data_IF_741338026976
#
_entry.id   IF_741338026976
#
_cell.length_a   1.000
_cell.length_b   1.000
_cell.length_c   1.000
_cell.angle_alpha   90.00
_cell.angle_beta   90.00
_cell.angle_gamma   90.00
#
_symmetry.space_group_name_H-M   'P 1'
#
loop_
_entity.id
_entity.type
_entity.pdbx_description
1 polymer ?
#
# COMPACT_ATOMS: atom_id res chain seq x y z
N UNK A 1 22.19 -12.23 -24.95
CA UNK A 1 20.77 -12.30 -24.28
C UNK A 1 20.20 -11.05 -25.00
N UNK A 2 18.50 -11.34 -25.26
CA UNK A 2 17.74 -10.06 -25.28
C UNK A 2 17.40 -9.46 -24.04
N UNK A 3 17.76 -7.86 -23.99
CA UNK A 3 17.81 -7.63 -23.05
C UNK A 3 16.17 -7.13 -22.50
N UNK A 4 16.06 -7.53 -21.07
CA UNK A 4 14.37 -7.65 -20.60
C UNK A 4 14.01 -6.25 -20.99
N UNK A 5 12.57 -5.91 -20.89
CA UNK A 5 12.02 -4.29 -21.08
C UNK A 5 11.76 -3.86 -20.11
N UNK A 6 12.05 -2.65 -20.20
CA UNK A 6 11.67 -1.71 -18.97
C UNK A 6 10.47 -1.46 -18.64
N UNK A 7 10.04 -1.55 -17.72
CA UNK A 7 8.38 -1.45 -17.19
C UNK A 7 8.38 0.03 -16.87
N UNK A 8 8.48 0.65 -17.75
CA UNK A 8 7.85 2.13 -18.00
C UNK A 8 6.38 2.05 -18.21
N UNK A 9 6.13 2.88 -16.77
CA UNK A 9 4.17 3.03 -16.89
C UNK A 9 3.64 2.10 -16.20
N UNK A 10 4.48 0.59 -15.51
CA UNK A 10 4.07 -0.40 -14.47
C UNK A 10 3.70 -0.38 -13.41
N UNK A 11 2.84 -0.03 -12.82
CA UNK A 11 2.97 0.07 -10.87
C UNK A 11 2.46 -1.66 -10.35
N UNK A 12 2.08 -2.36 -11.24
CA UNK A 12 1.50 -3.60 -11.04
C UNK A 12 2.38 -4.86 -10.66
N UNK A 13 3.42 -5.10 -9.68
CA UNK A 13 4.19 -6.63 -9.48
C UNK A 13 4.00 -7.36 -10.15
N UNK A 14 2.44 -7.63 -10.02
CA UNK A 14 2.24 -9.32 -10.93
C UNK A 14 2.67 -9.26 -12.40
N UNK A 15 2.28 -8.14 -12.63
CA UNK A 15 2.34 -7.30 -14.00
C UNK A 15 3.59 -8.01 -14.61
N UNK A 16 4.58 -6.96 -13.72
CA UNK A 16 5.69 -7.04 -14.10
C UNK A 16 6.63 -8.38 -13.95
N UNK A 17 6.16 -9.36 -13.11
CA UNK A 17 6.75 -10.36 -12.84
C UNK A 17 6.18 -11.51 -13.89
N UNK A 18 5.17 -11.55 -14.35
CA UNK A 18 4.54 -12.93 -15.35
C UNK A 18 4.41 -12.20 -16.68
N UNK A 19 4.94 -10.91 -17.30
CA UNK A 19 5.27 -10.79 -18.26
C UNK A 19 7.21 -10.45 -18.67
N UNK A 20 7.44 -10.92 -17.77
CA UNK A 20 9.61 -10.60 -17.45
C UNK A 20 9.75 -9.26 -18.11
N UNK A 21 9.40 -8.47 -17.39
CA UNK A 21 9.96 -7.12 -17.46
C UNK A 21 11.46 -6.95 -16.79
N UNK A 22 12.26 -6.33 -16.56
CA UNK A 22 13.04 -5.97 -15.66
C UNK A 22 12.73 -5.57 -14.39
N UNK A 23 13.17 -6.21 -13.62
CA UNK A 23 12.87 -6.24 -12.27
C UNK A 23 14.01 -5.66 -11.24
N UNK A 24 13.81 -4.69 -10.77
CA UNK A 24 15.03 -4.51 -9.55
C UNK A 24 14.39 -4.35 -8.16
N UNK A 25 15.30 -5.83 -7.44
CA UNK A 25 14.72 -6.77 -6.58
C UNK A 25 14.66 -5.77 -5.23
N UNK A 26 13.00 -5.01 -4.67
CA UNK A 26 12.78 -4.91 -4.01
C UNK A 26 12.21 -5.66 -2.95
N UNK A 27 12.36 -6.67 -2.82
CA UNK A 27 11.50 -7.65 -1.90
C UNK A 27 12.22 -8.01 -0.34
N UNK A 28 13.37 -7.84 -0.56
CA UNK A 28 14.39 -6.95 1.09
C UNK A 28 13.17 -6.30 2.16
N UNK A 29 12.43 -5.20 1.34
CA UNK A 29 11.39 -4.51 2.18
C UNK A 29 10.79 -5.58 2.82
N UNK A 30 9.95 -6.65 2.61
CA UNK A 30 9.29 -7.63 3.29
C UNK A 30 10.03 -8.40 4.08
N UNK A 31 11.23 -8.75 3.90
CA UNK A 31 12.26 -9.41 5.21
C UNK A 31 12.28 -8.41 6.32
N UNK A 32 12.76 -7.25 6.02
CA UNK A 32 13.01 -6.09 7.14
C UNK A 32 11.57 -5.53 7.81
N UNK A 33 10.21 -5.80 6.88
CA UNK A 33 9.31 -4.96 7.36
C UNK A 33 9.13 -6.38 8.24
N UNK A 34 8.64 -7.50 7.97
CA UNK A 34 8.60 -8.77 9.07
C UNK A 34 8.97 -8.85 9.69
N UNK A 35 10.90 -8.35 10.37
CA UNK A 35 11.15 -8.56 11.22
C UNK A 35 11.32 -7.30 12.34
N UNK A 36 10.54 -6.30 11.73
CA UNK A 36 10.52 -4.68 12.37
C UNK A 36 9.28 -3.97 12.71
N UNK A 37 8.40 -5.01 11.59
CA UNK A 37 6.85 -4.53 12.29
C UNK A 37 6.62 -3.81 13.33
N UNK A 38 5.86 -2.58 13.04
CA UNK A 38 4.85 -1.99 14.06
C UNK A 38 3.37 -2.23 13.85
N UNK A 39 2.19 -1.66 14.90
CA UNK A 39 0.97 -2.30 14.09
C UNK A 39 0.59 -1.33 12.78
N UNK A 40 0.83 -0.32 12.64
CA UNK A 40 1.03 0.41 11.40
C UNK A 40 2.24 0.97 11.16
N UNK A 41 2.63 0.99 9.79
CA UNK A 41 4.00 1.21 9.52
C UNK A 41 3.53 2.49 7.97
N UNK A 42 4.05 3.61 8.58
CA UNK A 42 4.01 4.73 7.26
C UNK A 42 4.97 4.82 6.52
N UNK A 43 5.31 5.17 5.24
CA UNK A 43 6.05 4.94 4.73
C UNK A 43 6.26 6.49 3.70
N UNK A 44 7.04 7.33 4.20
CA UNK A 44 6.82 8.91 3.38
C UNK A 44 8.29 9.29 2.37
N UNK A 45 8.01 8.91 0.82
CA UNK A 45 8.56 8.80 0.20
C UNK A 45 8.47 9.95 -0.72
N UNK A 46 9.23 10.66 -2.03
CA UNK A 46 8.97 11.71 -2.63
C UNK A 46 7.83 10.82 -3.98
N UNK A 47 7.13 11.25 -4.90
CA UNK A 47 6.99 10.76 -6.12
C UNK A 47 7.51 10.31 -6.74
N UNK A 48 7.48 9.34 -7.68
CA UNK A 48 8.08 8.53 -8.67
C UNK A 48 9.43 7.26 -7.99
N UNK A 49 9.28 7.25 -6.64
CA UNK A 49 10.21 6.03 -5.65
C UNK A 49 9.69 4.67 -5.50
N UNK A 50 8.46 4.21 -6.73
CA UNK A 50 8.36 2.38 -6.52
C UNK A 50 7.49 2.23 -5.40
N UNK A 51 6.44 3.50 -4.70
CA UNK A 51 5.75 3.08 -3.50
C UNK A 51 3.94 2.36 -4.41
N UNK A 52 3.82 2.78 -4.52
CA UNK A 52 2.39 1.68 -5.70
C UNK A 52 3.16 0.62 -5.83
N UNK A 53 3.88 0.39 -6.39
CA UNK A 53 4.83 -0.91 -7.14
C UNK A 53 5.15 -1.77 -5.93
N UNK A 54 5.73 -1.06 -5.02
CA UNK A 54 5.88 -1.75 -3.42
C UNK A 54 4.74 -2.44 -2.68
N UNK A 55 3.24 -1.60 -2.95
CA UNK A 55 2.44 -2.07 -2.76
C UNK A 55 1.77 -3.14 -2.57
N UNK A 56 2.02 -2.99 -3.89
CA UNK A 56 1.39 -3.81 -5.43
C UNK A 56 2.19 -5.47 -5.03
N UNK A 57 3.42 -5.51 -5.03
CA UNK A 57 4.51 -6.34 -4.21
C UNK A 57 4.21 -7.00 -2.81
N UNK A 58 4.01 -6.16 -1.74
CA UNK A 58 3.32 -6.51 -0.52
C UNK A 58 2.12 -7.11 -0.79
N UNK A 59 1.50 -6.75 -1.20
CA UNK A 59 -0.60 -7.46 -1.23
C UNK A 59 0.11 -8.94 -2.27
N UNK A 60 0.41 -9.23 -3.39
CA UNK A 60 0.99 -10.48 -4.37
C UNK A 60 1.99 -11.46 -3.29
N UNK A 61 2.63 -10.56 -1.91
CA UNK A 61 3.34 -11.58 -0.93
C UNK A 61 1.84 -12.01 0.25
N UNK A 62 1.56 -11.45 1.00
CA UNK A 62 0.69 -11.81 1.93
C UNK A 62 -0.85 -12.16 1.58
N UNK A 63 -1.09 -12.43 0.33
CA UNK A 63 -2.57 -12.29 0.32
C UNK A 63 -2.90 -13.59 -0.46
N UNK A 64 -4.09 -14.30 0.40
CA UNK A 64 -4.48 -15.55 0.48
C UNK A 64 -4.98 -15.92 -1.16
N UNK A 65 -3.97 -17.12 -1.59
CA UNK A 65 -4.51 -17.50 -2.94
C UNK A 65 -3.24 -16.66 -3.76
N UNK A 66 -2.89 -15.56 -3.86
CA UNK A 66 -1.55 -15.45 -4.45
C UNK A 66 -0.67 -16.01 -5.36
N UNK A 67 -0.19 -16.33 -6.33
CA UNK A 67 0.64 -16.61 -7.20
C UNK A 67 1.91 -16.73 -6.85
N UNK A 68 2.58 -17.19 -5.33
CA UNK A 68 3.93 -17.27 -4.96
C UNK A 68 5.17 -17.84 -6.05
N UNK A 69 4.93 -18.11 -7.10
CA UNK A 69 5.89 -18.21 -8.18
C UNK A 69 6.37 -16.90 -8.57
N UNK A 70 5.68 -15.89 -8.32
CA UNK A 70 6.16 -14.72 -8.76
C UNK A 70 7.13 -13.94 -8.08
N UNK A 71 7.89 -14.81 -6.42
CA UNK A 71 8.63 -14.24 -5.69
C UNK A 71 9.87 -15.20 -5.96
N UNK A 72 9.71 -16.59 -7.02
CA UNK A 72 10.78 -17.22 -7.49
C UNK A 72 12.30 -16.45 -8.04
N UNK A 73 13.29 -16.60 -7.34
CA UNK A 73 14.57 -15.81 -7.53
C UNK A 73 15.17 -14.67 -7.38
N UNK A 74 13.83 -14.10 -6.50
CA UNK A 74 14.11 -12.80 -5.60
C UNK A 74 14.70 -13.51 -4.39
N UNK A 75 14.67 -12.14 -3.25
CA UNK A 75 15.21 -12.18 -1.96
C UNK A 75 14.90 -12.72 -1.30
N UNK A 76 13.55 -12.33 -1.56
CA UNK A 76 12.92 -12.97 0.01
C UNK A 76 12.57 -13.98 0.03
N UNK A 77 12.65 -14.82 -1.39
CA UNK A 77 12.47 -16.73 -1.59
C UNK A 77 13.76 -17.38 -0.90
N UNK A 78 14.51 -16.83 -0.59
CA UNK A 78 15.98 -17.62 0.33
C UNK A 78 15.37 -17.40 1.76
N UNK A 79 14.60 -16.52 2.30
CA UNK A 79 14.02 -16.26 3.54
C UNK A 79 12.81 -17.27 3.50
N UNK A 80 13.24 -18.68 3.55
CA UNK A 80 12.68 -19.61 3.46
C UNK A 80 11.24 -19.82 4.80
N UNK A 81 11.72 -19.37 5.95
CA UNK A 81 11.26 -19.28 7.47
C UNK A 81 10.04 -18.03 7.22
N UNK A 82 10.13 -17.10 6.98
CA UNK A 82 9.01 -15.92 6.46
C UNK A 82 8.29 -16.31 5.45
N UNK A 83 8.44 -16.79 4.16
CA UNK A 83 8.01 -17.33 3.29
C UNK A 83 7.19 -18.55 4.48
N UNK A 84 7.18 -19.52 4.89
CA UNK A 84 6.72 -20.28 5.00
C UNK A 84 5.51 -19.73 6.12
N UNK A 85 5.83 -19.18 6.83
CA UNK A 85 4.72 -18.02 7.76
C UNK A 85 4.04 -16.98 7.35
N UNK A 86 4.23 -16.45 6.62
CA UNK A 86 3.78 -14.99 5.88
C UNK A 86 2.95 -15.26 4.45
N UNK A 87 3.44 -15.76 3.42
CA UNK A 87 3.74 -15.85 2.27
C UNK A 87 2.45 -16.82 1.72
N UNK A 88 1.40 -16.02 1.16
CA UNK A 88 -0.26 -16.44 1.10
C UNK A 88 -0.93 -16.46 2.10
N UNK A 89 -0.75 -15.82 3.46
CA UNK A 89 -1.28 -16.85 4.77
C UNK A 89 -2.65 -15.36 5.43
N UNK A 90 -2.86 -14.61 4.72
CA UNK A 90 -3.54 -13.22 5.26
C UNK A 90 -4.67 -12.90 3.97
N UNK A 91 -5.52 -12.42 4.37
CA UNK A 91 -6.26 -11.69 4.02
C UNK A 91 -6.05 -10.52 3.75
N UNK A 92 -5.68 -9.71 2.86
CA UNK A 92 -5.53 -8.45 2.08
C UNK A 92 -6.27 -7.59 2.09
N UNK A 93 -6.67 -6.29 2.65
CA UNK A 93 -7.03 -5.62 2.00
C UNK A 93 -6.49 -3.87 1.31
N UNK A 94 -6.62 -4.08 0.03
CA UNK A 94 -5.74 -2.54 -0.60
C UNK A 94 -6.41 -1.83 -1.27
N UNK A 95 -6.35 -0.46 -0.82
CA UNK A 95 -6.86 0.63 -1.68
C UNK A 95 -5.70 1.62 -1.90
N UNK A 96 -6.15 2.47 -3.02
CA UNK A 96 -5.17 3.47 -3.63
C UNK A 96 -6.31 4.76 -3.37
N UNK A 97 -5.50 5.56 -2.74
CA UNK A 97 -6.27 7.18 -2.64
C UNK A 97 -5.85 7.94 -4.21
N UNK A 98 -5.08 7.45 -4.64
CA UNK A 98 -4.51 8.35 -5.63
C UNK A 98 -5.71 9.26 -6.36
N UNK A 99 -6.97 8.06 -6.79
CA UNK A 99 -7.75 9.46 -7.20
C UNK A 99 -8.56 10.02 -6.96
N UNK A 100 -8.46 10.48 -5.53
CA UNK A 100 -9.57 10.97 -4.86
C UNK A 100 -9.42 12.66 -4.91
N UNK A 101 -9.59 13.03 -5.92
CA UNK A 101 -9.36 14.18 -6.55
C UNK A 101 -10.43 15.02 -7.10
N UNK A 102 -11.46 15.16 -6.12
CA UNK A 102 -12.72 16.48 -6.23
C UNK A 102 -12.15 17.75 -6.61
N UNK A 103 -13.36 18.66 -7.07
CA UNK A 103 -13.10 20.08 -6.87
C UNK A 103 -14.27 20.59 -5.68
N UNK A 104 -15.00 19.44 -5.54
CA UNK A 104 -15.92 19.71 -3.93
C UNK A 104 -15.31 18.80 -3.06
N UNK A 105 -15.71 18.88 -1.93
CA UNK A 105 -15.87 17.79 -1.01
C UNK A 105 -17.03 16.70 -1.18
N UNK A 106 -18.00 16.83 -1.82
CA UNK A 106 -19.45 15.80 -2.23
C UNK A 106 -18.56 15.03 -3.62
N UNK A 107 -17.46 15.58 -4.51
CA UNK A 107 -16.95 14.87 -5.47
C UNK A 107 -16.01 14.35 -5.29
N UNK A 108 -14.87 14.92 -3.99
CA UNK A 108 -14.29 13.89 -3.58
C UNK A 108 -14.42 12.53 -2.85
N UNK A 109 -15.65 12.58 -2.35
CA UNK A 109 -16.50 11.93 -1.59
C UNK A 109 -16.47 10.79 -1.99
N UNK A 110 -17.18 11.14 -3.01
CA UNK A 110 -18.15 10.28 -4.24
C UNK A 110 -16.99 9.15 -4.70
N UNK A 111 -15.52 9.61 -4.73
CA UNK A 111 -14.16 9.08 -5.20
C UNK A 111 -13.91 8.02 -4.45
N UNK A 112 -13.77 8.50 -3.60
CA UNK A 112 -13.44 7.85 -1.82
C UNK A 112 -14.44 6.71 -1.53
N UNK A 113 -16.00 7.03 -1.81
CA UNK A 113 -16.68 5.75 -1.51
C UNK A 113 -17.17 4.81 -2.59
N UNK A 114 -16.32 5.25 -4.23
CA UNK A 114 -16.34 4.18 -5.10
C UNK A 114 -15.44 3.07 -5.11
N UNK A 115 -14.01 3.72 -4.21
CA UNK A 115 -12.72 3.07 -4.48
C UNK A 115 -13.10 1.87 -2.78
N UNK A 116 -14.01 2.11 -1.96
CA UNK A 116 -14.33 1.31 -0.99
C UNK A 116 -15.04 0.56 -0.76
N UNK A 117 -15.85 0.93 -2.10
CA UNK A 117 -17.22 -0.40 -2.50
C UNK A 117 -16.59 -1.04 -3.10
N UNK A 118 -15.87 -0.54 -3.95
CA UNK A 118 -15.00 -1.37 -5.23
C UNK A 118 -14.14 -2.70 -4.83
N UNK A 119 -13.05 -2.42 -3.55
CA UNK A 119 -12.64 -3.27 -2.23
C UNK A 119 -13.45 -3.94 -2.00
N UNK A 120 -14.66 -3.84 -1.32
CA UNK A 120 -15.65 -4.54 -0.56
C UNK A 120 -16.20 -5.28 -1.92
N UNK A 121 -16.50 -4.83 -3.09
CA UNK A 121 -17.12 -6.31 -4.14
C UNK A 121 -16.13 -7.25 -4.17
N UNK A 122 -14.07 -7.16 -4.26
CA UNK A 122 -13.59 -8.47 -4.14
C UNK A 122 -14.08 -9.09 -3.39
N UNK A 123 -14.56 -9.09 -1.62
CA UNK A 123 -15.03 -9.67 -0.98
C UNK A 123 -16.35 -10.29 -0.93
N UNK A 124 -17.35 -9.99 -1.97
CA UNK A 124 -18.75 -10.15 -2.11
C UNK A 124 -19.05 -11.92 -1.90
N UNK A 125 -18.20 -12.68 -1.95
CA UNK A 125 -17.96 -14.03 -1.35
C UNK A 125 -18.69 -14.22 0.36
N UNK A 126 -17.92 -13.32 1.03
CA UNK A 126 -18.14 -13.41 2.61
C UNK A 126 -20.01 -13.53 2.86
N UNK A 127 -20.94 -13.07 1.51
CA UNK A 127 -21.99 -12.77 2.05
C UNK A 127 -22.88 -14.44 2.19
N UNK A 128 -22.06 -14.99 0.88
CA UNK A 128 -22.37 -16.50 1.24
C UNK A 128 -21.49 -17.41 2.09
N UNK A 129 -20.95 -16.67 3.33
CA UNK A 129 -19.69 -17.70 4.17
C UNK A 129 -20.58 -18.10 5.00
N UNK A 130 -20.46 -19.88 5.66
CA UNK A 130 -21.84 -20.26 6.41
C UNK A 130 -20.50 -19.81 8.21
N UNK A 131 -19.61 -19.31 8.11
CA UNK A 131 -19.41 -18.96 9.62
C UNK A 131 -19.15 -17.43 9.86
N UNK A 132 -20.06 -16.38 9.46
CA UNK A 132 -20.41 -15.52 9.14
C UNK A 132 -21.84 -15.43 9.42
N UNK A 133 -22.74 -14.93 10.65
CA UNK A 133 -23.72 -14.40 10.82
C UNK A 133 -24.73 -13.74 9.60
N UNK A 134 -25.74 -13.65 9.82
CA UNK A 134 -26.67 -12.59 8.95
C UNK A 134 -26.86 -11.20 9.40
N UNK A 135 -26.44 -11.29 10.53
CA UNK A 135 -26.62 -9.87 11.45
C UNK A 135 -24.96 -9.44 10.95
N UNK A 136 -23.97 -9.81 10.84
CA UNK A 136 -22.60 -9.65 10.72
C UNK A 136 -22.42 -9.32 9.18
N UNK A 137 -23.17 -9.75 8.24
CA UNK A 137 -23.54 -9.66 6.39
C UNK A 137 -24.24 -8.63 6.54
N UNK A 138 -25.16 -8.13 7.31
CA UNK A 138 -26.09 -6.92 6.78
C UNK A 138 -25.32 -5.57 6.72
N UNK A 139 -23.86 -5.18 7.14
CA UNK A 139 -23.28 -3.99 6.87
C UNK A 139 -22.49 -4.37 5.10
N UNK A 140 -22.02 -5.10 5.59
CA UNK A 140 -21.59 -5.30 3.31
C UNK A 140 -22.96 -5.96 2.98
N UNK A 141 -24.01 -5.96 2.78
CA UNK A 141 -24.89 -6.12 1.58
C UNK A 141 -25.39 -4.55 1.63
N UNK A 142 -25.64 -3.69 2.73
CA UNK A 142 -25.70 -2.71 2.69
C UNK A 142 -24.90 -1.69 1.55
N UNK A 143 -23.44 -1.49 2.02
CA UNK A 143 -22.27 -0.96 1.40
C UNK A 143 -22.51 -1.76 -0.28
N UNK A 144 -22.56 -2.92 -0.53
CA UNK A 144 -22.51 -3.27 -1.97
C UNK A 144 -24.07 -2.76 -2.59
N UNK A 145 -25.15 -2.84 -1.86
CA UNK A 145 -26.81 -2.26 -2.57
C UNK A 145 -27.16 -0.93 -2.22
N UNK A 146 -26.86 -0.41 -1.96
CA UNK A 146 -26.68 1.05 -1.81
C UNK A 146 -26.12 1.97 -2.56
N UNK A 147 -24.76 1.13 -2.67
CA UNK A 147 -23.73 2.16 -3.59
C UNK A 147 -23.26 3.71 -3.52
N UNK A 148 -24.82 4.13 -4.03
CA UNK A 148 -24.92 5.83 -3.95
C UNK A 148 -25.15 6.30 -2.70
N UNK A 149 -25.76 5.80 -1.86
CA UNK A 149 -26.51 6.58 -0.79
C UNK A 149 -26.05 6.10 0.35
N UNK A 150 -24.52 5.23 0.54
CA UNK A 150 -23.56 5.16 1.98
C UNK A 150 -23.51 6.37 2.46
N UNK A 151 -23.57 6.61 3.89
CA UNK A 151 -23.20 7.43 4.87
C UNK A 151 -21.72 7.32 5.07
N UNK A 152 -21.28 8.68 5.22
CA UNK A 152 -19.68 8.99 5.63
C UNK A 152 -19.38 7.87 6.88
N UNK A 153 -20.27 8.35 7.62
CA UNK A 153 -20.30 6.74 8.76
C UNK A 153 -20.18 5.55 8.41
N UNK A 154 -20.98 5.25 7.24
CA UNK A 154 -20.56 3.47 6.56
C UNK A 154 -19.21 3.53 5.94
N UNK A 155 -19.12 4.60 5.58
CA UNK A 155 -17.78 4.74 4.96
C UNK A 155 -16.41 4.39 6.06
N UNK A 156 -16.66 5.41 6.66
CA UNK A 156 -15.53 5.14 8.01
C UNK A 156 -15.19 3.89 8.75
N UNK A 157 -16.42 3.21 9.18
CA UNK A 157 -16.77 1.72 9.29
C UNK A 157 -16.28 0.70 8.43
N UNK A 158 -16.19 0.86 7.37
CA UNK A 158 -16.20 0.17 6.60
C UNK A 158 -14.76 -0.91 6.73
N UNK A 159 -13.82 -0.58 6.86
CA UNK A 159 -12.43 -1.33 6.87
C UNK A 159 -12.23 -2.12 8.02
N UNK A 160 -12.83 -1.82 8.92
CA UNK A 160 -12.91 -2.24 10.43
C UNK A 160 -14.18 -3.55 10.47
N UNK A 161 -14.87 -3.41 9.46
CA UNK A 161 -16.54 -4.18 8.93
C UNK A 161 -15.64 -5.04 8.03
N UNK A 162 -14.92 -5.15 7.00
CA UNK A 162 -14.44 -5.73 6.14
C UNK A 162 -13.40 -6.70 6.99
N UNK A 163 -12.71 -6.22 7.40
CA UNK A 163 -11.16 -6.68 8.38
C UNK A 163 -12.00 -8.31 9.62
N UNK A 164 -13.19 -7.54 10.41
CA UNK A 164 -14.43 -8.45 10.94
C UNK A 164 -14.50 -9.61 9.89
N UNK A 165 -15.08 -9.26 8.99
CA UNK A 165 -15.93 -10.47 8.25
C UNK A 165 -14.61 -11.56 7.50
N UNK A 166 -13.21 -10.59 7.07
CA UNK A 166 -12.25 -11.66 6.55
C UNK A 166 -12.25 -12.63 7.43
N UNK A 167 -11.30 -12.01 9.12
CA UNK A 167 -11.64 -13.03 10.07
C UNK A 167 -12.41 -13.71 10.63
N UNK A 168 -13.40 -13.44 10.69
CA UNK A 168 -14.54 -15.07 10.89
C UNK A 168 -14.60 -15.30 9.92
N UNK A 169 -14.33 -15.80 8.57
CA UNK A 169 -14.17 -16.44 7.42
C UNK A 169 -12.97 -16.88 7.09
N UNK A 170 -11.52 -16.77 7.54
CA UNK A 170 -10.43 -17.10 7.20
C UNK A 170 -9.74 -17.78 8.52
N UNK A 171 -10.20 -17.15 9.48
CA UNK A 171 -9.63 -17.13 10.97
C UNK A 171 -8.02 -16.71 11.13
N UNK A 172 -7.75 -15.36 10.25
CA UNK A 172 -6.72 -15.21 10.20
C UNK A 172 -6.74 -13.60 9.96
N UNK A 173 -5.91 -12.57 11.06
CA UNK A 173 -6.40 -11.53 10.72
C UNK A 173 -5.97 -10.38 9.49
N UNK A 174 -6.23 -9.40 9.56
CA UNK A 174 -6.49 -8.51 7.63
C UNK A 174 -4.69 -7.94 7.82
N UNK A 175 -3.97 -8.09 6.65
CA UNK A 175 -3.21 -7.09 6.02
C UNK A 175 -3.78 -5.77 5.68
N UNK A 176 -3.75 -4.69 6.06
CA UNK A 176 -4.13 -3.53 5.66
C UNK A 176 -3.29 -2.46 4.92
N UNK A 177 -3.52 -2.53 3.19
CA UNK A 177 -2.38 -1.73 2.61
C UNK A 177 -3.38 -0.23 1.92
N UNK A 178 -2.69 1.16 1.96
CA UNK A 178 -3.13 2.15 1.94
C UNK A 178 -2.02 2.54 1.37
N UNK A 179 -2.19 2.48 -0.44
CA UNK A 179 -1.46 3.65 -0.99
C UNK A 179 -2.00 5.42 -1.45
N UNK A 180 -0.87 6.08 -1.16
CA UNK A 180 -1.14 7.83 -1.44
C UNK A 180 -2.40 7.87 -0.73
N UNK A 181 -2.05 8.20 0.98
CA UNK A 181 -3.12 8.71 1.79
C UNK A 181 -3.21 9.76 1.99
N UNK A 182 -2.15 10.62 1.79
CA UNK A 182 -2.13 11.60 1.96
C UNK A 182 -2.80 12.84 0.55
N UNK A 183 -3.01 12.04 -0.43
CA UNK A 183 -3.51 12.75 -1.53
C UNK A 183 -5.18 13.27 -1.57
N UNK A 184 -6.43 12.55 -1.02
CA UNK A 184 -7.02 12.98 -0.89
C UNK A 184 -6.68 14.60 -0.07
N UNK A 185 -5.99 14.73 0.97
CA UNK A 185 -5.45 15.77 1.99
C UNK A 185 -5.12 17.37 1.13
N UNK A 186 -4.04 16.51 0.39
CA UNK A 186 -3.52 17.54 -0.41
C UNK A 186 -4.37 18.39 -1.32
N UNK A 187 -5.60 17.74 -2.11
CA UNK A 187 -6.02 18.08 -2.83
C UNK A 187 -7.38 19.31 -2.35
N UNK A 188 -7.91 18.35 -1.22
CA UNK A 188 -8.79 19.27 -0.33
C UNK A 188 -8.21 20.20 0.01
N UNK A 189 -6.98 20.82 0.67
CA UNK A 189 -6.12 21.86 0.82
C UNK A 189 -6.46 22.77 0.03
N UNK A 190 -5.94 22.80 -1.88
CA UNK A 190 -5.90 23.11 -2.77
C UNK A 190 -6.93 23.96 -3.01
N UNK A 191 -8.32 23.11 -3.02
CA UNK A 191 -9.94 23.11 -3.02
C UNK A 191 -10.70 23.91 -2.13
N UNK A 192 -9.67 24.04 -0.47
CA UNK A 192 -10.66 24.41 0.05
C UNK A 192 -11.79 23.76 0.98
N UNK A 193 -11.53 22.42 1.10
CA UNK A 193 -12.93 21.56 1.73
C UNK A 193 -11.67 20.88 2.34
N UNK A 194 -10.34 21.50 3.27
CA UNK A 194 -9.46 20.61 4.25
C UNK A 194 -10.21 20.08 5.31
N UNK A 195 -10.68 21.08 5.97
CA UNK A 195 -11.44 20.29 7.41
C UNK A 195 -12.18 19.27 7.05
N UNK A 196 -12.88 19.54 6.14
CA UNK A 196 -14.10 17.94 6.13
C UNK A 196 -12.97 16.70 5.44
N UNK A 197 -12.56 16.83 4.51
CA UNK A 197 -11.43 15.57 3.91
C UNK A 197 -11.03 14.96 5.37
N UNK A 198 -10.32 15.97 6.35
CA UNK A 198 -9.55 15.53 7.64
C UNK A 198 -10.46 14.97 8.22
N UNK A 199 -11.66 15.45 8.57
CA UNK A 199 -12.74 14.70 9.77
C UNK A 199 -13.19 12.92 8.66
N UNK A 200 -13.38 12.95 7.44
CA UNK A 200 -13.41 11.82 6.93
C UNK A 200 -12.19 10.62 6.91
N UNK A 201 -11.88 11.07 6.53
CA UNK A 201 -10.35 10.10 6.85
C UNK A 201 -10.12 9.81 8.23
N UNK A 202 -9.62 11.08 8.99
CA UNK A 202 -9.25 10.40 10.37
C UNK A 202 -11.10 9.31 10.97
N UNK A 203 -11.87 9.88 10.79
CA UNK A 203 -13.32 8.70 10.79
C UNK A 203 -12.68 7.51 10.62
N UNK A 204 -12.35 7.12 9.10
CA UNK A 204 -11.85 5.55 7.57
C UNK A 204 -10.85 5.44 8.95
N UNK A 205 -9.54 6.16 8.95
CA UNK A 205 -8.45 5.53 9.89
C UNK A 205 -8.34 5.06 11.08
N UNK A 206 -9.22 5.82 12.14
CA UNK A 206 -9.63 5.85 13.31
C UNK A 206 -10.05 4.24 13.39
N UNK A 207 -11.36 4.06 12.53
CA UNK A 207 -11.89 2.72 13.20
C UNK A 207 -10.76 1.50 12.65
N UNK A 208 -10.26 1.70 11.17
CA UNK A 208 -9.50 0.64 10.75
C UNK A 208 -8.06 0.73 11.56
N UNK A 209 -7.82 1.31 11.69
CA UNK A 209 -6.15 1.25 12.50
C UNK A 209 -6.09 1.71 13.98
N UNK A 210 -6.65 1.85 14.20
CA UNK A 210 -6.85 1.97 16.05
C UNK A 210 -8.06 1.02 16.39
N UNK A 211 -7.60 0.44 17.54
CA UNK A 211 -8.77 -0.71 18.14
C UNK A 211 -9.08 -1.64 17.02
N UNK A 212 -8.62 -1.98 15.98
CA UNK A 212 -9.30 -2.91 15.42
C UNK A 212 -8.46 -4.82 15.79
N UNK A 213 -9.63 -5.39 16.51
CA UNK A 213 -8.71 -6.57 17.14
C UNK A 213 -8.30 -7.44 15.83
N UNK A 214 -9.19 -7.36 14.68
CA UNK A 214 -8.58 -8.00 13.39
C UNK A 214 -7.65 -7.42 12.40
N UNK A 215 -6.95 -6.88 12.87
CA UNK A 215 -5.63 -6.29 12.07
C UNK A 215 -4.39 -6.86 12.69
N UNK A 216 -3.99 -7.57 11.20
CA UNK A 216 -2.26 -7.46 11.40
C UNK A 216 -1.49 -7.08 11.90
N UNK A 217 -1.24 -6.12 11.05
CA UNK A 217 -0.86 -4.60 10.62
C UNK A 217 -0.99 -4.14 9.77
N UNK A 218 -0.63 -2.57 9.55
CA UNK A 218 -1.01 -2.37 8.45
C UNK A 218 0.21 -1.46 7.66
N UNK A 219 0.23 -1.38 6.55
CA UNK A 219 1.13 -0.11 5.52
C UNK A 219 0.72 1.26 4.95
N UNK A 220 0.78 1.80 5.13
CA UNK A 220 0.74 3.57 4.59
C UNK A 220 1.94 3.73 3.28
N UNK A 221 1.46 4.25 2.48
CA UNK A 221 2.47 5.32 1.85
C UNK A 221 1.80 6.26 1.07
N UNK A 222 2.50 7.46 0.94
CA UNK A 222 2.20 8.71 0.79
C UNK A 222 3.82 9.64 0.31
N UNK A 223 3.45 10.66 0.20
CA UNK A 223 4.77 11.91 -0.10
C UNK A 223 4.93 12.59 0.97
N UNK A 224 3.59 12.54 1.38
CA UNK A 224 3.89 13.59 2.59
C UNK A 224 3.88 12.91 4.25
N UNK A 225 4.32 13.74 5.76
CA UNK A 225 4.24 13.40 6.58
C UNK A 225 3.40 14.46 7.00
N UNK A 226 1.72 14.46 6.56
CA UNK A 226 0.29 14.93 7.26
C UNK A 226 0.80 15.23 8.71
N UNK A 227 0.48 16.16 9.41
CA UNK A 227 0.93 16.53 11.04
C UNK A 227 0.14 15.74 12.01
N UNK A 228 0.36 14.92 12.65
CA UNK A 228 -0.05 14.27 14.00
C UNK A 228 -1.37 14.93 14.56
N UNK A 229 -1.56 16.16 14.21
CA UNK A 229 -2.58 16.86 14.88
C UNK A 229 -3.54 17.13 13.72
N UNK A 230 -3.66 16.43 12.55
CA UNK A 230 -4.75 16.68 11.43
C UNK A 230 -5.59 14.93 11.38
N UNK A 231 -4.81 14.06 11.01
CA UNK A 231 -5.34 12.96 10.80
C UNK A 231 -5.10 11.55 11.91
N UNK A 232 -3.84 11.58 12.35
CA UNK A 232 -3.90 11.23 13.22
C UNK A 232 -3.54 11.27 14.52
N UNK A 233 -4.57 12.34 14.96
CA UNK A 233 -4.46 12.52 16.45
C UNK A 233 -5.46 11.83 16.95
N UNK A 234 -4.98 10.88 17.77
CA UNK A 234 -4.93 9.60 18.79
C UNK A 234 -4.66 8.55 18.70
N UNK A 235 -3.62 8.30 17.53
CA UNK A 235 -2.69 6.73 16.74
C UNK A 235 -1.66 7.30 17.45
N UNK A 236 -1.57 6.64 18.55
CA UNK A 236 -0.25 6.12 19.39
C UNK A 236 0.95 5.16 18.65
N UNK A 237 -0.07 4.26 17.42
CA UNK A 237 0.62 2.69 16.77
C UNK A 237 1.80 2.68 16.11
N UNK A 238 1.55 3.99 15.06
CA UNK A 238 1.85 4.44 14.32
C UNK A 238 3.89 4.78 13.80
N UNK A 239 4.54 3.32 13.69
CA UNK A 239 5.96 3.61 13.13
C UNK A 239 6.13 4.65 11.78
N UNK A 240 6.43 5.47 11.95
CA UNK A 240 6.61 6.57 11.21
C UNK A 240 8.35 6.34 10.12
N UNK A 241 8.04 5.96 9.20
CA UNK A 241 9.56 5.69 8.44
C UNK A 241 9.99 6.76 6.79
N UNK A 242 10.20 7.75 7.45
CA UNK A 242 10.30 9.04 6.37
C UNK A 242 12.05 8.54 5.63
N UNK A 243 12.28 10.13 4.92
CA UNK A 243 13.30 9.72 4.12
C UNK A 243 14.36 10.15 4.84
N UNK A 244 14.55 10.37 6.15
CA UNK A 244 15.39 10.89 7.47
C UNK A 244 15.62 9.73 7.88
N UNK A 245 15.39 8.36 7.77
CA UNK A 245 15.28 7.13 8.80
C UNK A 245 16.06 6.17 7.69
N UNK A 246 17.32 5.73 8.63
CA UNK A 246 18.01 4.80 7.74
C UNK A 246 17.58 3.49 7.64
N UNK A 247 16.49 2.96 8.64
CA UNK A 247 15.79 1.80 8.26
C UNK A 247 14.84 2.12 6.96
N UNK A 248 14.77 1.19 5.97
CA UNK A 248 14.23 1.37 5.08
C UNK A 248 14.49 2.17 3.65
N UNK A 249 15.56 2.73 4.18
CA UNK A 249 16.22 3.70 3.10
C UNK A 249 16.61 3.13 1.10
N UNK A 250 16.81 1.78 1.44
CA UNK A 250 17.27 1.42 0.20
C UNK A 250 16.14 1.09 -0.63
N UNK A 251 14.94 0.68 0.29
CA UNK A 251 13.69 -0.05 -0.55
C UNK A 251 12.70 0.56 -1.31
N UNK A 252 13.22 1.88 -1.87
CA UNK A 252 12.12 2.80 -2.07
C UNK A 252 13.56 3.62 -3.31
N UNK A 253 12.74 3.70 -4.39
CA UNK A 253 14.06 4.28 -6.02
C UNK A 253 15.53 3.38 -5.67
N UNK A 254 16.02 3.64 -6.88
CA UNK A 254 17.10 2.88 -7.48
C UNK A 254 18.45 3.16 -6.26
N UNK A 255 19.06 2.02 -5.66
CA UNK A 255 20.31 2.63 -4.99
C UNK A 255 21.41 2.93 -6.44
N UNK A 256 22.77 3.49 -5.90
CA UNK A 256 23.83 3.72 -6.47
C UNK A 256 24.07 2.19 -7.60
N UNK A 257 24.02 1.39 -6.53
CA UNK A 257 24.70 -0.12 -7.16
C UNK A 257 24.18 -0.95 -8.00
N UNK A 258 22.16 -0.69 -7.89
CA UNK A 258 21.04 -0.73 -8.80
C UNK A 258 21.38 -0.40 -10.08
N UNK A 259 21.51 0.93 -9.55
CA UNK A 259 21.91 1.96 -11.04
C UNK A 259 23.03 1.27 -12.20
N UNK A 260 24.31 1.10 -11.78
CA UNK A 260 25.29 0.34 -12.53
C UNK A 260 25.58 -0.22 -12.49
N UNK A 261 24.34 -1.29 -12.33
CA UNK A 261 24.21 -2.88 -12.46
C UNK A 261 23.25 -2.69 -13.52
N UNK A 262 22.17 -1.86 -13.51
CA UNK A 262 21.49 -1.63 -14.77
C UNK A 262 22.02 -1.59 -16.07
N UNK A 263 23.07 -0.75 -15.86
CA UNK A 263 23.69 0.14 -16.73
C UNK A 263 24.46 -1.18 -17.22
N UNK A 264 24.97 -1.47 -16.77
CA UNK A 264 25.97 -3.04 -17.19
C UNK A 264 25.02 -3.99 -18.13
N UNK A 265 23.82 -4.25 -17.67
CA UNK A 265 22.61 -5.36 -18.03
C UNK A 265 21.91 -4.82 -19.22
N UNK A 266 22.21 -3.63 -19.95
CA UNK A 266 22.10 -3.05 -21.34
C UNK A 266 23.41 -2.39 -21.81
N UNK A 267 24.24 -2.54 -21.49
CA UNK A 267 25.63 -2.29 -22.13
C UNK A 267 25.87 -1.03 -22.09
N UNK A 268 25.75 -0.38 -21.10
CA UNK A 268 25.51 1.11 -21.19
C UNK A 268 26.18 2.12 -20.00
N UNK A 269 27.78 1.01 -19.42
CA UNK A 269 28.76 1.11 -18.30
C UNK A 269 28.94 2.71 -18.41
N UNK A 270 29.45 3.25 -19.56
CA UNK A 270 30.06 4.48 -19.83
C UNK A 270 29.05 5.52 -19.60
N UNK A 271 27.69 5.43 -19.49
CA UNK A 271 26.89 6.43 -19.48
C UNK A 271 26.93 6.26 -17.69
N UNK A 272 27.11 6.03 -16.91
CA UNK A 272 26.71 6.05 -14.84
C UNK A 272 26.99 7.28 -15.04
N UNK A 273 28.37 8.23 -15.05
CA UNK A 273 28.07 9.51 -14.80
C UNK A 273 27.36 10.86 -15.28
N UNK A 274 26.70 10.37 -16.44
CA UNK A 274 25.56 11.38 -17.28
C UNK A 274 24.16 10.56 -16.29
N UNK A 275 24.14 9.39 -16.46
CA UNK A 275 22.72 9.08 -15.39
C UNK A 275 22.85 9.51 -13.45
N UNK A 276 24.27 9.69 -13.46
CA UNK A 276 24.21 10.85 -11.89
C UNK A 276 23.81 11.77 -11.88
N UNK A 277 24.32 12.55 -12.98
CA UNK A 277 24.28 13.99 -13.35
C UNK A 277 22.58 14.22 -13.54
N UNK A 278 21.97 13.47 -14.46
CA UNK A 278 20.02 13.66 -14.33
C UNK A 278 19.56 13.17 -13.38
N UNK A 279 19.77 11.69 -12.91
CA UNK A 279 19.00 11.54 -11.31
C UNK A 279 19.21 11.67 -10.07
N UNK A 280 20.28 11.78 -10.03
CA UNK A 280 21.15 12.00 -8.54
C UNK A 280 20.88 13.10 -7.74
N UNK A 281 20.23 12.85 -6.50
CA UNK A 281 20.25 14.27 -5.66
C UNK A 281 18.86 14.23 -4.52
N UNK A 282 18.84 12.30 -4.10
CA UNK A 282 18.01 12.17 -2.99
C UNK A 282 19.29 11.37 -1.97
N UNK A 283 18.82 11.97 -0.81
CA UNK A 283 19.46 10.92 -0.28
C UNK A 283 18.05 10.64 1.14
N UNK A 284 18.28 9.14 1.09
CA UNK A 284 17.40 8.49 2.09
C UNK A 284 18.27 7.75 2.66
N UNK A 285 18.07 7.97 4.76
CA UNK A 285 18.96 7.74 5.82
C UNK A 285 20.40 7.87 5.41
N UNK A 286 20.70 7.07 4.84
CA UNK A 286 22.40 6.82 4.31
C UNK A 286 22.41 6.06 2.78
N UNK A 287 21.69 6.20 2.44
CA UNK A 287 21.83 5.13 1.29
C UNK A 287 21.73 7.25 -0.36
N UNK A 288 22.52 7.05 -0.81
CA UNK A 288 21.96 7.86 -2.24
C UNK A 288 21.23 7.01 -2.98
N UNK A 289 19.80 7.51 -3.59
CA UNK A 289 19.01 7.23 -4.65
C UNK A 289 18.63 7.62 -5.47
N UNK A 290 18.17 7.19 -6.37
CA UNK A 290 17.82 7.85 -7.66
C UNK A 290 16.19 7.25 -8.06
N UNK A 291 15.55 8.44 -8.86
CA UNK A 291 13.99 8.24 -9.04
C UNK A 291 13.87 7.44 -10.84
#
# INVERSE_FOLDING_TARGET
MESKKLPVGIDSFEKLRREDFYYIDKTGLIRDLLNNWGEVNLFTRPRRFGKTLNMSMLKSFFEIGADKTLFDGLLISQETALCEAYMGKFPVIFISLKGVDGLTFEDAYEMLRRIVVEEASRFQYLLESPRITEADKCPLRILLEKQRDVSESDIAASFRMLSKLLYQHYGQKVVLLIDEYDVPLDKAFHHGYYREMVALIRGLFGQALKTNEYLQFAVLTGCLRVAKESIFTGLNNFDVNSIVDARYDEHFGFTNQEVLQLLSDYGLDEHAAEMKAWYDGYRFGYADVYC
#
